data_IF_616347461041
#
_entry.id   IF_616347461041
#
_cell.length_a   1.000
_cell.length_b   1.000
_cell.length_c   1.000
_cell.angle_alpha   90.00
_cell.angle_beta   90.00
_cell.angle_gamma   90.00
#
_symmetry.space_group_name_H-M   'P 1'
#
loop_
_entity.id
_entity.type
_entity.pdbx_description
1 polymer ?
#
# COMPACT_ATOMS: atom_id res chain seq x y z
N UNK A 1 -11.30 -49.34 -3.05
CA UNK A 1 -11.02 -48.71 -2.35
C UNK A 1 -10.23 -47.91 -2.46
N UNK A 2 -10.44 -46.37 -2.50
CA UNK A 2 -9.56 -45.65 -2.83
C UNK A 2 -9.78 -44.90 -2.02
N UNK A 3 -9.25 -44.61 -0.83
CA UNK A 3 -9.59 -42.94 -0.11
C UNK A 3 -9.60 -41.91 -0.10
N UNK A 4 -10.48 -41.14 -0.56
CA UNK A 4 -10.75 -39.41 -0.93
C UNK A 4 -10.32 -39.27 0.55
N UNK A 5 -9.13 -38.82 1.30
CA UNK A 5 -9.18 -37.34 1.89
C UNK A 5 -8.73 -36.35 1.72
N UNK A 6 -9.06 -35.48 1.03
CA UNK A 6 -8.89 -34.32 0.82
C UNK A 6 -8.58 -33.64 1.88
N UNK A 7 -7.13 -32.95 2.21
CA UNK A 7 -6.94 -31.88 3.10
C UNK A 7 -7.67 -30.29 3.60
N UNK A 8 -8.74 -30.88 4.94
CA UNK A 8 -9.09 -29.68 5.42
C UNK A 8 -8.52 -28.14 4.69
N UNK A 9 -9.45 -26.97 4.56
CA UNK A 9 -8.87 -26.00 4.02
C UNK A 9 -8.12 -25.04 5.67
N UNK A 10 -6.67 -24.61 5.82
CA UNK A 10 -6.28 -24.25 6.54
C UNK A 10 -7.35 -22.78 7.07
N UNK A 11 -8.22 -23.39 8.33
CA UNK A 11 -9.11 -22.03 8.71
C UNK A 11 -7.84 -21.58 9.82
N UNK A 12 -7.46 -20.00 9.49
CA UNK A 12 -7.16 -18.97 10.57
C UNK A 12 -8.31 -18.76 11.53
N UNK A 13 -7.25 -19.31 12.30
CA UNK A 13 -8.21 -19.04 13.90
C UNK A 13 -8.61 -17.42 14.44
N UNK A 14 -9.37 -16.91 13.77
CA UNK A 14 -9.65 -15.29 14.27
C UNK A 14 -10.41 -15.54 15.81
N UNK A 15 -9.96 -15.64 16.91
CA UNK A 15 -10.49 -15.55 17.79
C UNK A 15 -11.67 -13.96 17.62
N UNK A 16 -12.58 -14.22 18.65
CA UNK A 16 -13.69 -12.73 18.59
C UNK A 16 -12.62 -11.27 19.07
N UNK A 17 -12.35 -10.73 17.92
CA UNK A 17 -11.95 -9.17 18.19
C UNK A 17 -13.40 -8.62 18.32
N UNK A 18 -13.41 -8.02 19.36
CA UNK A 18 -14.75 -7.36 19.91
C UNK A 18 -14.65 -6.07 18.40
N UNK A 19 -15.30 -5.87 18.33
CA UNK A 19 -15.65 -4.74 16.84
C UNK A 19 -15.51 -3.40 17.79
N UNK A 20 -13.60 -2.97 17.80
CA UNK A 20 -12.86 -1.79 17.68
C UNK A 20 -13.69 -1.11 16.58
N UNK A 21 -14.29 -0.32 16.57
CA UNK A 21 -14.33 0.74 15.25
C UNK A 21 -13.31 1.63 15.44
N UNK A 22 -13.11 2.38 14.50
CA UNK A 22 -12.34 3.24 14.22
C UNK A 22 -11.92 4.77 15.07
N UNK A 23 -12.30 4.47 16.37
CA UNK A 23 -12.44 5.00 17.83
C UNK A 23 -11.51 4.42 19.03
N UNK A 24 -11.06 3.30 18.80
CA UNK A 24 -10.40 2.63 19.95
C UNK A 24 -9.06 3.27 20.09
N UNK A 25 -8.31 3.80 19.67
CA UNK A 25 -7.43 4.83 20.07
C UNK A 25 -6.02 4.06 19.45
N UNK A 26 -5.08 4.59 19.18
CA UNK A 26 -3.88 4.36 18.84
C UNK A 26 -3.43 2.88 19.39
N UNK A 27 -3.10 3.23 20.53
CA UNK A 27 -2.88 1.42 21.09
C UNK A 27 -3.40 0.60 21.21
N UNK A 28 -4.86 0.68 21.00
CA UNK A 28 -6.16 -0.58 20.86
C UNK A 28 -5.38 -1.16 19.44
N UNK A 29 -5.29 -0.40 18.72
CA UNK A 29 -5.60 -0.79 17.21
C UNK A 29 -3.79 -1.13 17.09
N UNK A 30 -3.03 -0.75 17.59
CA UNK A 30 -1.47 -1.70 18.21
C UNK A 30 -1.52 -2.52 18.11
N UNK A 31 -2.43 -3.06 19.35
CA UNK A 31 -2.26 -4.38 19.96
C UNK A 31 -3.03 -5.33 19.54
N UNK A 32 -4.20 -4.93 18.47
CA UNK A 32 -5.30 -5.35 17.59
C UNK A 32 -3.95 -6.43 16.52
N UNK A 33 -3.07 -5.01 15.96
CA UNK A 33 -2.99 -5.54 14.93
C UNK A 33 -1.49 -6.35 15.13
N UNK A 34 -0.79 -5.97 16.16
CA UNK A 34 0.27 -7.31 16.54
C UNK A 34 -0.30 -8.86 17.01
N UNK A 35 -1.95 -8.84 17.64
CA UNK A 35 -2.59 -9.84 17.67
C UNK A 35 -2.65 -10.64 16.79
N UNK A 36 -3.09 -9.87 15.44
CA UNK A 36 -3.41 -10.49 14.43
C UNK A 36 -2.63 -10.49 13.70
N UNK A 37 -0.88 -10.84 14.15
CA UNK A 37 0.04 -10.99 13.22
C UNK A 37 0.97 -10.02 12.73
N UNK A 38 0.81 -8.85 12.79
CA UNK A 38 1.75 -7.87 12.19
C UNK A 38 2.80 -7.30 12.98
N UNK A 39 3.00 -8.12 14.18
CA UNK A 39 4.11 -7.44 14.68
C UNK A 39 5.24 -7.01 13.80
N UNK A 40 6.09 -7.65 13.39
CA UNK A 40 6.97 -7.85 12.86
C UNK A 40 7.02 -6.88 11.96
N UNK A 41 6.08 -6.17 10.93
CA UNK A 41 5.84 -4.99 10.23
C UNK A 41 5.91 -3.67 10.74
N UNK A 42 5.29 -3.73 12.33
CA UNK A 42 5.06 -2.53 13.25
C UNK A 42 6.47 -2.39 14.15
N UNK A 43 7.47 -3.23 14.58
CA UNK A 43 8.19 -3.57 15.03
C UNK A 43 9.82 -3.00 13.40
N UNK A 44 9.47 -2.96 12.59
CA UNK A 44 9.99 -2.47 11.00
C UNK A 44 9.91 -1.14 11.61
N UNK A 45 8.57 -0.53 11.10
CA UNK A 45 7.88 0.61 11.11
C UNK A 45 8.49 1.81 12.68
N UNK A 46 8.72 0.86 13.73
CA UNK A 46 9.10 1.34 15.30
C UNK A 46 10.44 1.76 14.53
N UNK A 47 11.25 0.93 14.39
CA UNK A 47 13.06 0.81 13.82
C UNK A 47 13.27 2.08 12.54
N UNK A 48 12.67 2.09 11.80
CA UNK A 48 12.91 3.07 10.65
C UNK A 48 12.51 4.33 10.79
N UNK A 49 11.30 4.22 11.53
CA UNK A 49 10.33 5.83 11.72
C UNK A 49 10.39 6.21 13.40
N UNK A 50 11.70 6.43 13.69
CA UNK A 50 11.53 6.77 15.24
C UNK A 50 10.86 7.77 15.99
N UNK A 51 9.86 7.96 16.81
CA UNK A 51 9.07 8.96 17.40
C UNK A 51 10.04 10.11 18.24
N UNK A 52 9.86 11.21 17.83
CA UNK A 52 10.33 12.22 18.43
C UNK A 52 10.05 12.59 19.52
N UNK A 53 10.06 13.98 20.28
CA UNK A 53 9.60 14.28 21.95
C UNK A 53 8.24 15.28 21.40
N UNK A 54 8.01 15.40 20.21
CA UNK A 54 6.67 16.00 20.27
C UNK A 54 6.15 14.91 19.54
N UNK A 55 4.60 14.71 20.19
CA UNK A 55 3.72 14.16 20.05
C UNK A 55 3.11 14.77 19.01
N UNK A 56 2.85 13.82 17.53
CA UNK A 56 2.09 14.31 16.31
C UNK A 56 1.84 15.72 16.32
N UNK A 57 2.48 16.56 15.34
CA UNK A 57 1.88 17.74 15.09
C UNK A 57 0.30 17.54 13.97
N UNK A 58 -0.50 18.47 14.48
CA UNK A 58 -2.07 18.04 13.46
C UNK A 58 -1.64 17.63 11.94
N UNK A 59 -1.24 16.34 12.13
CA UNK A 59 -0.78 15.99 10.37
C UNK A 59 -1.67 15.41 9.72
N UNK A 60 -1.93 15.33 8.40
CA UNK A 60 -2.50 14.51 7.81
C UNK A 60 -2.22 13.21 7.62
N UNK A 61 -3.63 12.59 7.31
CA UNK A 61 -3.25 10.74 7.63
C UNK A 61 -1.96 10.49 6.92
N UNK A 62 -1.34 9.60 7.37
CA UNK A 62 -0.25 8.89 6.99
C UNK A 62 0.01 8.28 5.74
N UNK A 63 -0.96 7.39 5.39
CA UNK A 63 -1.35 7.23 3.95
C UNK A 63 -1.11 8.39 3.10
N UNK A 64 -1.59 9.54 2.99
CA UNK A 64 -1.54 10.46 2.47
C UNK A 64 -0.44 10.38 1.82
N UNK A 65 1.20 10.09 2.86
CA UNK A 65 2.43 10.14 2.04
C UNK A 65 3.02 9.45 0.73
N UNK A 66 2.18 8.14 0.81
CA UNK A 66 2.12 6.76 0.01
C UNK A 66 1.27 6.99 -1.03
N UNK A 67 0.28 7.23 -0.93
CA UNK A 67 -0.76 7.54 -2.03
C UNK A 67 -0.35 8.46 -2.68
N UNK A 68 0.09 10.05 -2.35
CA UNK A 68 0.82 10.25 -3.27
C UNK A 68 2.29 10.32 -4.43
N UNK A 69 2.67 9.29 -3.77
CA UNK A 69 3.78 8.79 -4.52
C UNK A 69 2.99 7.81 -5.66
N UNK A 70 2.36 7.17 -5.07
CA UNK A 70 1.59 6.18 -6.37
C UNK A 70 1.13 6.75 -7.40
N UNK A 71 -0.23 7.54 -6.92
CA UNK A 71 -1.07 8.02 -7.77
C UNK A 71 0.08 8.80 -8.59
N UNK A 72 0.97 9.40 -8.64
CA UNK A 72 2.19 10.01 -9.73
C UNK A 72 3.06 8.63 -10.64
N UNK A 73 3.03 7.52 -10.24
CA UNK A 73 3.92 6.86 -10.95
C UNK A 73 2.93 6.11 -12.38
N UNK A 74 3.08 5.96 -13.50
CA UNK A 74 2.49 5.43 -15.10
C UNK A 74 2.22 4.46 -14.59
N UNK A 75 1.12 4.13 -15.53
CA UNK A 75 0.69 2.75 -15.41
C UNK A 75 0.88 1.53 -14.48
N UNK A 76 0.70 2.53 -13.25
CA UNK A 76 0.19 1.87 -11.69
C UNK A 76 -0.85 2.11 -11.51
N UNK A 77 -1.74 1.04 -11.12
CA UNK A 77 -3.10 1.42 -10.17
C UNK A 77 -2.94 1.51 -8.59
N UNK A 78 -3.36 2.22 -8.23
CA UNK A 78 -3.29 2.48 -6.77
C UNK A 78 -4.88 1.87 -5.73
N UNK A 79 -4.96 0.76 -4.96
CA UNK A 79 -6.18 0.57 -4.46
C UNK A 79 -6.17 0.85 -3.11
N UNK A 80 -6.97 0.71 -2.85
CA UNK A 80 -7.11 1.36 -1.06
C UNK A 80 -7.80 0.55 -0.54
N UNK A 81 -7.82 -0.25 0.95
CA UNK A 81 -8.76 -1.01 1.46
C UNK A 81 -8.45 -0.01 2.80
N UNK A 82 -10.19 0.23 2.82
CA UNK A 82 -10.18 1.81 4.01
C UNK A 82 -11.85 1.82 4.74
N UNK A 83 -11.95 2.43 5.33
CA UNK A 83 -13.06 2.91 5.47
C UNK A 83 -13.54 4.16 4.39
N UNK A 84 -14.76 4.02 4.16
CA UNK A 84 -15.09 5.18 3.03
C UNK A 84 -14.92 6.81 3.58
N UNK A 85 -14.85 6.90 4.69
CA UNK A 85 -14.36 8.13 5.05
C UNK A 85 -12.62 8.55 4.88
N UNK A 86 -11.75 7.47 5.09
CA UNK A 86 -10.64 7.46 5.34
C UNK A 86 -10.28 7.74 3.31
N UNK A 87 -11.16 6.72 2.58
CA UNK A 87 -10.58 6.70 1.40
C UNK A 87 -11.17 8.41 0.32
N UNK A 88 -12.24 8.61 0.88
CA UNK A 88 -12.82 10.18 0.65
C UNK A 88 -12.07 11.42 0.52
N UNK A 89 -11.76 11.27 2.26
CA UNK A 89 -10.23 12.18 2.74
C UNK A 89 -9.18 12.09 1.77
N UNK A 90 -8.75 10.98 2.00
CA UNK A 90 -7.53 10.68 0.98
C UNK A 90 -7.55 11.06 -1.06
N UNK A 91 -8.56 10.13 -0.84
CA UNK A 91 -8.96 10.68 -2.35
C UNK A 91 -8.76 12.25 -2.58
N UNK A 92 -9.80 13.23 -1.84
CA UNK A 92 -9.39 14.60 -2.07
C UNK A 92 -8.86 15.69 -1.81
N UNK A 93 -7.81 14.93 -0.80
CA UNK A 93 -6.51 15.49 -0.19
C UNK A 93 -5.63 15.42 -1.20
N UNK A 94 -5.20 14.10 -2.02
CA UNK A 94 -4.16 13.78 -2.97
C UNK A 94 -4.88 14.59 -4.67
N UNK A 95 -6.17 14.50 -4.65
CA UNK A 95 -6.44 15.35 -6.05
C UNK A 95 -6.26 16.37 -5.54
N UNK A 96 -6.25 17.31 -4.76
CA UNK A 96 -5.83 19.15 -4.02
C UNK A 96 -4.14 18.98 -4.00
N UNK A 97 -3.51 18.28 -4.23
CA UNK A 97 -2.13 18.54 -4.07
C UNK A 97 -1.71 17.80 -5.55
N UNK A 98 -2.38 17.91 -7.04
CA UNK A 98 -2.42 17.94 -7.87
C UNK A 98 -2.52 16.15 -9.21
N UNK A 99 -2.38 15.13 -7.80
CA UNK A 99 -3.10 13.99 -8.71
C UNK A 99 -3.83 14.25 -9.49
N UNK A 100 -3.57 13.38 -10.60
CA UNK A 100 -4.43 13.20 -11.61
C UNK A 100 -5.01 11.57 -12.04
N UNK A 101 -5.03 10.69 -11.26
CA UNK A 101 -5.06 9.13 -11.22
C UNK A 101 -5.98 9.16 -10.66
N UNK A 102 -6.61 7.89 -10.67
CA UNK A 102 -7.80 7.21 -10.07
C UNK A 102 -7.37 6.68 -8.85
N UNK A 103 -8.32 6.61 -8.08
CA UNK A 103 -7.94 5.74 -6.44
C UNK A 103 -8.98 4.64 -6.39
N UNK A 104 -8.35 3.36 -6.69
CA UNK A 104 -9.06 2.32 -6.41
C UNK A 104 -9.82 1.93 -4.91
N UNK A 105 -10.93 1.55 -4.87
CA UNK A 105 -11.73 1.65 -3.11
C UNK A 105 -12.43 0.41 -3.35
N UNK A 106 -11.80 -0.85 -2.36
CA UNK A 106 -12.27 -2.09 -1.85
C UNK A 106 -13.05 -1.77 -0.23
N UNK A 107 -14.46 -1.29 -0.34
CA UNK A 107 -15.13 -1.26 1.08
C UNK A 107 -15.01 -2.28 1.91
N UNK A 108 -15.06 -2.09 3.07
CA UNK A 108 -15.94 -2.81 4.23
C UNK A 108 -16.78 -3.03 4.99
N UNK A 109 -17.38 -3.42 5.52
CA UNK A 109 -18.29 -3.19 6.70
C UNK A 109 -17.42 -4.20 7.94
N UNK A 110 -18.33 -4.35 9.49
CA UNK A 110 -18.07 -5.48 10.44
C UNK A 110 -18.33 -6.60 10.33
N UNK A 111 -19.14 -7.20 9.28
CA UNK A 111 -18.88 -8.28 8.80
C UNK A 111 -18.34 -8.81 7.98
N UNK A 112 -17.46 -8.00 7.05
CA UNK A 112 -17.24 -8.19 5.67
C UNK A 112 -15.03 -8.34 6.68
N UNK A 113 -14.84 -7.79 7.76
CA UNK A 113 -13.79 -7.65 8.41
C UNK A 113 -13.55 -9.14 9.43
N UNK A 114 -14.68 -9.27 9.90
CA UNK A 114 -14.47 -10.71 10.95
C UNK A 114 -14.39 -12.04 10.27
N UNK A 115 -15.11 -12.07 8.93
CA UNK A 115 -15.27 -13.45 8.08
C UNK A 115 -14.33 -13.16 7.48
N UNK A 116 -13.22 -12.21 6.97
CA UNK A 116 -12.45 -12.45 6.48
C UNK A 116 -12.73 -12.08 4.81
N UNK A 117 -13.71 -12.21 4.43
CA UNK A 117 -14.14 -11.56 3.20
C UNK A 117 -13.73 -10.32 2.34
N UNK A 118 -12.96 -9.41 3.32
CA UNK A 118 -12.60 -8.15 3.13
C UNK A 118 -11.04 -8.74 2.10
N UNK A 119 -10.12 -9.94 2.46
CA UNK A 119 -9.53 -9.97 1.74
C UNK A 119 -9.97 -10.70 0.50
N UNK A 120 -10.68 -11.40 0.17
CA UNK A 120 -11.37 -12.26 -0.75
C UNK A 120 -11.71 -11.32 -1.71
N UNK A 121 -12.61 -9.82 -1.18
CA UNK A 121 -13.04 -8.90 -1.99
C UNK A 121 -11.68 -8.51 -2.73
N UNK A 122 -10.97 -7.74 -1.96
CA UNK A 122 -9.47 -7.60 -2.31
C UNK A 122 -8.55 -8.52 -3.60
N UNK A 123 -8.88 -9.37 -3.35
CA UNK A 123 -8.35 -10.27 -4.50
C UNK A 123 -9.05 -10.51 -5.36
N UNK A 124 -10.70 -10.66 -5.77
CA UNK A 124 -11.43 -10.25 -6.62
C UNK A 124 -10.98 -9.19 -7.34
N UNK A 125 -10.98 -8.25 -6.73
CA UNK A 125 -10.68 -6.49 -7.15
C UNK A 125 -9.59 -6.70 -7.90
N UNK A 126 -7.89 -7.09 -8.07
CA UNK A 126 -6.99 -7.30 -8.19
C UNK A 126 -7.00 -8.31 -9.00
N UNK A 127 -7.60 -9.34 -9.44
CA UNK A 127 -7.48 -10.34 -10.62
C UNK A 127 -8.17 -9.47 -11.39
N UNK A 128 -9.34 -8.76 -11.35
CA UNK A 128 -10.43 -7.75 -12.58
C UNK A 128 -9.22 -6.93 -13.03
N UNK A 129 -8.28 -6.23 -12.22
CA UNK A 129 -7.80 -4.87 -12.80
C UNK A 129 -6.30 -5.28 -12.94
N UNK A 130 -6.13 -6.71 -12.93
CA UNK A 130 -4.53 -6.96 -13.89
C UNK A 130 -5.04 -7.20 -14.83
N UNK A 131 -4.93 -6.18 -15.59
CA UNK A 131 -4.48 -6.08 -17.49
C UNK A 131 -3.23 -5.49 -17.32
N UNK A 132 -1.94 -6.23 -18.15
CA UNK A 132 -1.04 -5.51 -18.97
C UNK A 132 -1.24 -4.85 -20.05
N UNK A 133 -2.04 -4.69 -20.91
CA UNK A 133 -2.36 -3.34 -21.69
C UNK A 133 -1.87 -2.11 -20.84
N UNK A 134 -3.04 -1.94 -19.81
CA UNK A 134 -3.14 -0.85 -18.78
C UNK A 134 -1.99 -0.46 -17.33
N UNK A 135 -2.00 -1.65 -17.46
CA UNK A 135 -0.85 -1.33 -16.38
C UNK A 135 0.49 -2.55 -15.89
N UNK A 136 1.45 -1.50 -15.63
CA UNK A 136 2.96 -2.24 -15.52
C UNK A 136 2.35 -3.28 -13.52
N UNK A 137 1.84 -2.41 -12.82
CA UNK A 137 1.85 -2.53 -11.30
C UNK A 137 0.50 -2.22 -10.25
N UNK A 138 0.19 -3.29 -9.91
CA UNK A 138 -1.31 -2.89 -9.01
C UNK A 138 -0.72 -2.65 -7.48
N UNK A 139 -0.76 -1.27 -6.79
CA UNK A 139 -0.75 -1.19 -5.70
C UNK A 139 -1.45 -1.39 -4.51
N UNK A 140 -1.85 -2.53 -3.67
CA UNK A 140 -2.76 -2.36 -3.00
C UNK A 140 -2.23 -1.91 -1.16
N UNK A 141 -3.09 -0.99 -0.86
CA UNK A 141 -3.00 -0.44 0.54
C UNK A 141 -3.31 -0.68 1.80
N UNK A 142 -3.53 -1.61 2.48
CA UNK A 142 -4.56 -1.50 4.05
C UNK A 142 -4.39 -0.24 4.65
N UNK A 143 -5.14 0.71 4.92
CA UNK A 143 -5.25 1.62 6.06
C UNK A 143 -5.47 1.02 7.35
N UNK A 144 -5.47 2.43 8.10
CA UNK A 144 -5.50 1.79 9.53
C UNK A 144 -6.35 0.18 10.35
N UNK A 145 -7.61 0.36 9.87
CA UNK A 145 -8.44 -0.70 10.23
C UNK A 145 -8.30 -2.01 9.87
N UNK A 146 -8.31 -1.93 8.48
CA UNK A 146 -7.59 -3.56 7.67
C UNK A 146 -6.18 -4.06 8.03
N UNK A 147 -5.22 -2.70 8.60
CA UNK A 147 -3.95 -2.95 9.12
C UNK A 147 -4.80 -3.88 10.83
N UNK A 148 -4.66 -3.11 10.87
CA UNK A 148 -5.37 -3.94 12.65
C UNK A 148 -5.94 -5.40 12.66
N UNK A 149 -7.27 -4.99 11.90
CA UNK A 149 -7.70 -6.42 11.67
C UNK A 149 -6.88 -7.52 10.71
N UNK A 150 -5.78 -7.53 10.47
CA UNK A 150 -4.79 -8.90 9.94
C UNK A 150 -4.84 -8.83 8.84
N UNK A 151 -5.82 -8.18 7.83
CA UNK A 151 -5.78 -8.32 6.59
C UNK A 151 -4.75 -8.77 5.82
N UNK A 152 -4.49 -10.06 5.29
CA UNK A 152 -3.20 -10.74 4.76
C UNK A 152 -2.67 -10.56 3.35
N UNK A 153 -2.30 -9.16 2.91
CA UNK A 153 -1.81 -8.85 1.61
C UNK A 153 -0.95 -9.21 0.83
N UNK A 154 0.06 -9.97 2.08
CA UNK A 154 1.62 -11.10 1.77
C UNK A 154 0.33 -12.47 1.02
N UNK A 155 -0.77 -12.38 1.10
CA UNK A 155 -1.03 -13.53 0.41
C UNK A 155 -1.63 -13.65 -1.20
N UNK A 156 -1.79 -12.10 -1.28
CA UNK A 156 -1.74 -11.88 -2.57
C UNK A 156 -0.32 -12.76 -3.42
N UNK A 157 -0.91 -12.63 -4.96
CA UNK A 157 0.19 -13.25 -5.88
C UNK A 157 0.90 -11.94 -6.13
N UNK A 158 2.11 -12.60 -6.39
CA UNK A 158 3.40 -11.19 -6.54
C UNK A 158 3.10 -10.61 -7.67
N UNK A 159 2.39 -11.68 -9.07
CA UNK A 159 2.02 -11.57 -10.16
C UNK A 159 1.21 -11.50 -10.85
N UNK A 160 0.18 -11.49 -11.77
CA UNK A 160 -1.27 -11.44 -12.37
C UNK A 160 -1.14 -11.17 -13.54
N UNK A 161 -1.11 -11.94 -14.05
CA UNK A 161 -1.62 -11.68 -16.17
C UNK A 161 0.06 -10.50 -16.29
N UNK A 162 0.90 -10.87 -15.47
CA UNK A 162 2.32 -9.96 -16.06
C UNK A 162 2.40 -8.62 -15.01
N UNK A 163 1.34 -8.88 -14.75
CA UNK A 163 0.84 -7.55 -13.81
C UNK A 163 1.47 -7.51 -12.10
N UNK A 164 2.37 -6.58 -11.75
CA UNK A 164 3.06 -7.01 -10.65
C UNK A 164 1.83 -6.56 -9.40
N UNK A 165 1.79 -7.32 -8.15
CA UNK A 165 0.47 -6.94 -7.04
C UNK A 165 1.47 -6.63 -6.12
N UNK A 166 1.77 -5.31 -5.52
CA UNK A 166 2.48 -4.99 -4.34
C UNK A 166 1.43 -4.92 -3.16
N UNK A 167 1.55 -5.06 -2.29
CA UNK A 167 0.90 -4.86 -1.01
C UNK A 167 1.42 -4.46 -0.27
N UNK A 168 1.12 -2.99 0.53
CA UNK A 168 1.37 -2.33 1.99
C UNK A 168 0.55 -2.38 2.53
N UNK A 169 0.89 -2.18 4.00
CA UNK A 169 0.31 -1.72 5.02
C UNK A 169 0.84 -0.73 5.65
N UNK A 170 -0.26 0.55 5.43
CA UNK A 170 0.04 1.73 5.86
C UNK A 170 -0.76 2.56 7.12
N UNK A 171 -0.58 1.70 8.00
CA UNK A 171 -1.81 2.59 9.31
C UNK A 171 -0.86 3.53 9.88
N UNK A 172 -2.36 4.69 9.93
CA UNK A 172 -1.83 5.99 10.60
C UNK A 172 -1.34 5.67 12.37
N UNK A 173 -1.37 4.58 12.76
CA UNK A 173 -0.83 4.05 14.33
C UNK A 173 0.74 3.99 14.34
N UNK A 174 1.09 2.81 12.94
CA UNK A 174 1.92 2.44 12.65
C UNK A 174 3.55 3.48 12.34
N UNK A 175 3.10 4.52 11.72
CA UNK A 175 3.77 5.51 10.59
C UNK A 175 3.66 7.08 11.12
N UNK A 176 4.56 7.29 11.72
CA UNK A 176 4.40 8.94 12.26
C UNK A 176 4.24 10.11 11.57
N UNK A 177 4.40 9.65 10.58
CA UNK A 177 3.89 11.30 9.39
C UNK A 177 3.83 10.20 8.01
N UNK A 178 2.75 11.42 7.36
CA UNK A 178 2.26 11.24 5.75
C UNK A 178 3.92 11.96 4.91
N UNK A 179 5.22 12.49 5.89
CA UNK A 179 6.34 12.30 5.38
C UNK A 179 7.10 11.55 5.03
N UNK A 180 7.10 10.12 5.91
CA UNK A 180 7.60 8.97 6.36
C UNK A 180 6.87 8.04 5.04
N UNK A 181 5.52 8.10 5.66
CA UNK A 181 4.65 6.78 5.05
C UNK A 181 4.65 7.00 3.42
N UNK A 182 5.21 7.77 2.56
CA UNK A 182 5.90 7.95 1.30
C UNK A 182 6.63 6.63 0.45
N UNK A 183 7.67 6.68 1.80
CA UNK A 183 8.91 5.94 1.63
C UNK A 183 8.51 4.48 2.38
N UNK A 184 7.16 3.65 2.73
CA UNK A 184 6.54 2.66 2.46
C UNK A 184 7.02 2.29 1.20
N UNK A 185 5.83 2.95 0.37
CA UNK A 185 5.49 2.55 -1.05
C UNK A 185 6.74 2.56 -2.04
N UNK A 186 7.57 3.79 -1.79
CA UNK A 186 8.66 3.77 -2.66
C UNK A 186 9.87 2.82 -2.35
N UNK A 187 9.75 1.99 -1.20
CA UNK A 187 10.53 0.62 -0.98
C UNK A 187 10.35 0.02 -0.96
N UNK A 188 8.76 -1.03 -0.77
CA UNK A 188 8.02 -1.74 -1.71
C UNK A 188 8.72 -1.86 -3.30
N UNK A 189 7.97 -0.85 -4.01
CA UNK A 189 8.63 -0.69 -5.37
C UNK A 189 9.89 -1.26 -6.11
N UNK A 190 10.75 -0.41 -5.08
CA UNK A 190 12.59 -0.34 -5.11
C UNK A 190 12.80 -2.20 -4.64
N UNK A 191 11.87 -3.10 -3.79
CA UNK A 191 12.60 -4.11 -3.20
C UNK A 191 12.19 -5.07 -4.23
N UNK A 192 10.78 -4.79 -4.92
CA UNK A 192 10.70 -5.81 -6.26
C UNK A 192 11.32 -5.22 -7.33
N UNK A 193 11.51 -4.06 -7.91
CA UNK A 193 12.25 -3.53 -9.05
C UNK A 193 13.79 -3.88 -9.13
N UNK A 194 14.42 -4.45 -7.63
CA UNK A 194 15.55 -4.81 -7.12
C UNK A 194 15.45 -6.68 -6.98
N UNK A 195 14.71 -7.10 -7.11
CA UNK A 195 14.59 -8.93 -6.70
C UNK A 195 14.36 -9.03 -8.58
N UNK A 196 13.78 -8.34 -9.45
CA UNK A 196 13.50 -8.34 -10.93
C UNK A 196 15.32 -8.63 -11.13
N UNK A 197 15.99 -7.14 -11.09
CA UNK A 197 17.13 -7.09 -11.66
C UNK A 197 18.22 -7.72 -11.36
N UNK A 198 17.85 -8.59 -9.46
CA UNK A 198 19.18 -9.41 -9.59
C UNK A 198 18.63 -10.79 -10.23
N UNK A 199 17.20 -11.09 -10.87
CA UNK A 199 17.48 -11.84 -11.24
C UNK A 199 17.70 -12.22 -12.74
N UNK A 200 17.78 -11.37 -13.73
CA UNK A 200 18.24 -10.94 -14.96
C UNK A 200 17.91 -9.58 -15.78
N UNK A 201 18.25 -9.27 -17.17
CA UNK A 201 17.83 -8.33 -17.68
C UNK A 201 16.78 -7.76 -17.58
N UNK A 202 16.39 -6.58 -16.88
CA UNK A 202 15.04 -6.22 -17.47
C UNK A 202 14.55 -5.46 -18.31
N UNK A 203 13.28 -4.92 -18.50
CA UNK A 203 12.59 -3.83 -19.47
C UNK A 203 13.21 -2.72 -20.08
N UNK A 204 13.89 -2.83 -21.09
CA UNK A 204 14.40 -1.57 -21.46
C UNK A 204 13.43 0.16 -21.20
N UNK A 205 13.52 1.46 -20.99
CA UNK A 205 12.87 1.89 -21.10
C UNK A 205 12.16 2.21 -22.20
N UNK A 206 11.20 2.83 -22.82
CA UNK A 206 10.27 2.52 -23.89
C UNK A 206 11.16 4.05 -24.69
N UNK A 207 11.41 5.13 -24.30
CA UNK A 207 12.44 6.32 -24.94
C UNK A 207 13.60 5.96 -24.46
N UNK A 208 15.10 5.60 -25.11
CA UNK A 208 16.44 5.97 -24.80
C UNK A 208 17.01 7.04 -25.83
N UNK A 209 16.90 7.56 -24.90
CA UNK A 209 17.82 9.29 -25.62
C UNK A 209 19.26 8.94 -26.08
N UNK A 210 19.71 9.06 -26.90
CA UNK A 210 21.32 9.71 -27.54
C UNK A 210 22.41 9.84 -26.43
N UNK A 211 21.50 10.62 -25.48
CA UNK A 211 22.32 11.38 -24.35
C UNK A 211 22.07 10.74 -23.18
N UNK A 212 23.50 10.92 -22.28
CA UNK A 212 23.16 10.05 -21.21
C UNK A 212 22.28 10.56 -20.27
N UNK A 213 21.52 9.47 -19.76
CA UNK A 213 20.29 9.77 -18.73
C UNK A 213 20.86 9.93 -17.27
N UNK A 214 20.51 11.02 -16.62
CA UNK A 214 20.13 10.91 -14.80
C UNK A 214 19.32 10.60 -14.62
N UNK A 215 18.91 9.82 -13.43
CA UNK A 215 17.69 9.73 -12.73
C UNK A 215 17.58 10.27 -11.10
N UNK A 216 17.26 11.14 -10.95
CA UNK A 216 16.46 12.25 -9.96
C UNK A 216 15.41 11.09 -8.57
N UNK A 217 16.05 10.52 -7.68
CA UNK A 217 14.97 9.94 -6.46
C UNK A 217 14.88 11.00 -5.62
N UNK A 218 13.67 11.17 -5.47
CA UNK A 218 13.23 12.43 -4.78
C UNK A 218 11.96 11.89 -4.77
N UNK A 219 11.28 12.86 -3.36
CA UNK A 219 10.12 13.62 -3.43
C UNK A 219 9.75 14.75 -4.66
N UNK A 220 8.83 14.76 -5.48
CA UNK A 220 8.44 16.09 -6.41
C UNK A 220 7.35 16.59 -5.69
N UNK A 221 7.77 17.51 -5.33
CA UNK A 221 6.13 19.10 -5.38
C UNK A 221 6.30 19.41 -6.86
N UNK A 222 5.04 19.99 -6.75
CA UNK A 222 4.14 20.48 -7.80
C UNK A 222 5.26 21.45 -8.55
N UNK A 223 6.18 22.39 -7.36
CA UNK A 223 6.91 23.11 -8.47
C UNK A 223 8.69 22.74 -9.04
N UNK A 224 8.89 21.34 -8.40
CA UNK A 224 10.26 21.13 -8.64
C UNK A 224 10.34 20.14 -9.96
N UNK A 225 9.65 19.72 -10.98
CA UNK A 225 9.39 19.62 -12.38
C UNK A 225 9.80 20.39 -12.97
N UNK A 226 9.17 21.96 -12.98
CA UNK A 226 9.58 23.18 -13.60
C UNK A 226 10.67 23.68 -13.38
N UNK A 227 11.53 23.39 -11.78
CA UNK A 227 12.94 24.08 -11.76
C UNK A 227 13.91 23.10 -12.12
N UNK A 228 13.84 21.88 -12.17
CA UNK A 228 14.47 21.08 -12.93
C UNK A 228 14.54 21.07 -14.20
N UNK A 229 13.38 21.36 -14.64
CA UNK A 229 13.39 21.07 -16.38
C UNK A 229 14.24 22.84 -16.69
N UNK A 230 14.07 24.10 -16.22
CA UNK A 230 15.18 24.80 -16.41
C UNK A 230 15.95 25.03 -15.99
N UNK A 231 17.06 24.01 -15.13
CA UNK A 231 18.53 24.06 -14.72
C UNK A 231 19.13 22.80 -15.86
N UNK A 232 18.06 21.93 -16.45
CA UNK A 232 18.91 20.94 -17.33
C UNK A 232 19.06 21.17 -18.95
N UNK A 233 19.24 22.74 -18.82
CA UNK A 233 19.25 23.22 -20.24
C UNK A 233 20.61 24.15 -20.07
#
# INVERSE_FOLDING_TARGET
MLSETRPAPDRIDTGPVEAGGCHGGVETMREAARSAGKSEVLDRYAADYPVGPHDQPQSMCPAFGSLRVGLRMRRTATVLSGSACCVYGLTFTSHFYGARRSVGYVPFNSETLVTGKLFEDIKEAVEELADPAHYDAIVVTNLCVPTASGVPLRLLGREINGVRIIGIDVPGFGIPTHAEAKDVLAGAMLAYARSEAETGPVSAPQQRPDKPTVTLLGEMFPVDPMGIGSSIW
#
